data_IF_057732102397
#
_entry.id   IF_057732102397
#
_cell.length_a   1.000
_cell.length_b   1.000
_cell.length_c   1.000
_cell.angle_alpha   90.00
_cell.angle_beta   90.00
_cell.angle_gamma   90.00
#
_symmetry.space_group_name_H-M   'P 1'
#
loop_
_entity.id
_entity.type
_entity.pdbx_description
1 polymer ?
#
# COMPACT_ATOMS: atom_id res chain seq x y z
N UNK A 1 3.40 21.00 7.83
CA UNK A 1 4.06 19.48 8.18
C UNK A 1 3.21 18.15 7.81
N UNK A 2 3.30 17.11 7.12
CA UNK A 2 2.71 16.27 6.81
C UNK A 2 3.30 15.16 7.77
N UNK A 3 2.84 14.43 8.53
CA UNK A 3 3.38 13.44 9.51
C UNK A 3 3.00 11.80 8.31
N UNK A 4 4.55 11.33 8.27
CA UNK A 4 4.87 10.17 7.71
C UNK A 4 3.93 9.16 8.59
N UNK A 5 3.20 8.06 7.71
CA UNK A 5 2.88 6.46 8.64
C UNK A 5 3.85 6.41 7.93
N UNK A 6 4.74 5.03 8.80
CA UNK A 6 5.78 4.24 7.74
C UNK A 6 4.42 2.70 8.22
N UNK A 7 4.47 2.07 7.16
CA UNK A 7 3.79 0.80 6.88
C UNK A 7 4.53 -0.36 6.24
N UNK A 8 3.99 -1.61 6.87
CA UNK A 8 5.37 -2.92 6.39
C UNK A 8 4.29 -3.76 6.43
N UNK A 9 4.05 -4.34 5.24
CA UNK A 9 3.36 -5.51 4.86
C UNK A 9 4.54 -6.53 4.28
N UNK A 10 4.24 -7.76 4.50
CA UNK A 10 5.16 -8.77 3.67
C UNK A 10 3.64 -9.99 3.61
N UNK A 11 3.84 -10.70 1.65
CA UNK A 11 3.01 -11.01 1.31
C UNK A 11 3.74 -12.10 0.07
N UNK A 12 3.65 -12.86 0.34
CA UNK A 12 4.08 -13.75 -1.48
C UNK A 12 2.78 -13.54 -2.20
N UNK A 13 3.32 -14.16 -3.60
CA UNK A 13 2.88 -13.70 -4.74
C UNK A 13 1.53 -13.94 -4.53
N UNK A 14 0.74 -15.58 -3.89
CA UNK A 14 0.00 -15.84 -3.67
C UNK A 14 -1.16 -14.94 -3.08
N UNK A 15 -0.88 -13.80 -2.31
CA UNK A 15 -1.57 -13.08 -1.51
C UNK A 15 -1.64 -11.55 -2.07
N UNK A 16 -0.86 -11.59 -3.17
CA UNK A 16 -0.87 -10.12 -3.49
C UNK A 16 -2.72 -9.58 -3.57
N UNK A 17 -3.32 -10.49 -3.76
CA UNK A 17 -4.89 -10.14 -4.08
C UNK A 17 -5.23 -9.64 -2.61
N UNK A 18 -5.13 -10.75 -1.15
CA UNK A 18 -5.66 -9.92 0.05
C UNK A 18 -4.84 -8.57 0.35
N UNK A 19 -3.54 -9.12 0.19
CA UNK A 19 -2.52 -7.81 0.57
C UNK A 19 -3.18 -6.29 -0.34
N UNK A 20 -3.16 -6.16 -1.44
CA UNK A 20 -4.13 -5.16 -2.57
C UNK A 20 -5.21 -4.53 -1.17
N UNK A 21 -6.75 -5.67 -0.76
CA UNK A 21 -7.58 -5.42 -0.72
C UNK A 21 -7.59 -5.30 1.01
N UNK A 22 -6.68 -5.55 1.58
CA UNK A 22 -6.18 -5.04 2.81
C UNK A 22 -5.85 -3.47 2.87
N UNK A 23 -5.24 -3.55 2.49
CA UNK A 23 -4.59 -2.01 1.72
C UNK A 23 -5.58 -0.89 1.72
N UNK A 24 -6.34 -0.98 0.95
CA UNK A 24 -7.20 -0.20 0.22
C UNK A 24 -8.49 -0.08 0.82
N UNK A 25 -8.82 -1.25 1.61
CA UNK A 25 -9.82 -1.12 3.30
C UNK A 25 -9.41 -0.22 4.15
N UNK A 26 -7.70 -0.09 4.58
CA UNK A 26 -7.20 1.00 4.96
C UNK A 26 -6.93 2.46 4.68
N UNK A 27 -6.75 2.50 3.64
CA UNK A 27 -6.52 3.83 2.65
C UNK A 27 -8.01 4.58 2.64
N UNK A 28 -9.12 3.32 2.14
CA UNK A 28 -10.39 4.04 1.86
C UNK A 28 -10.81 4.97 3.67
N UNK A 29 -10.32 4.05 4.35
CA UNK A 29 -10.91 4.43 5.62
C UNK A 29 -10.07 5.38 6.30
N UNK A 30 -8.75 5.94 6.38
CA UNK A 30 -7.64 6.52 5.65
C UNK A 30 -8.24 8.19 5.72
N UNK A 31 -8.99 7.97 4.49
CA UNK A 31 -9.06 9.33 3.51
C UNK A 31 -10.55 9.77 4.04
N UNK A 32 -11.30 8.99 4.92
CA UNK A 32 -12.51 9.80 5.23
C UNK A 32 -12.41 9.84 6.80
N UNK A 33 -11.66 9.51 8.03
CA UNK A 33 -11.39 9.79 8.94
C UNK A 33 -10.22 10.68 9.79
N UNK A 34 -9.52 11.42 8.70
CA UNK A 34 -8.56 11.99 8.65
C UNK A 34 -7.95 13.80 8.01
N UNK A 35 -9.43 14.08 7.82
CA UNK A 35 -9.78 15.08 6.97
C UNK A 35 -8.83 16.53 7.37
N UNK A 36 -8.66 15.98 8.56
CA UNK A 36 -7.87 17.64 9.52
C UNK A 36 -6.49 17.15 9.57
N UNK A 37 -6.17 16.02 9.37
CA UNK A 37 -4.35 15.94 9.85
C UNK A 37 -4.03 15.39 8.61
N UNK A 38 -2.90 16.34 7.83
CA UNK A 38 -2.44 15.69 6.51
C UNK A 38 -1.08 14.63 7.10
N UNK A 39 -1.48 13.79 7.03
CA UNK A 39 -0.74 12.38 6.89
C UNK A 39 -0.87 11.67 5.65
N UNK A 40 0.78 11.31 5.70
CA UNK A 40 1.03 10.79 4.22
C UNK A 40 1.34 9.08 5.02
N UNK A 41 1.09 8.37 4.07
CA UNK A 41 1.12 6.32 4.39
C UNK A 41 2.23 6.64 3.21
N UNK A 42 3.32 5.99 3.99
CA UNK A 42 4.48 5.28 3.19
C UNK A 42 4.55 3.64 3.47
N UNK A 43 4.07 2.78 2.33
CA UNK A 43 3.79 1.64 2.18
C UNK A 43 5.00 0.69 1.85
N UNK A 44 5.53 -0.37 2.65
CA UNK A 44 6.98 -1.11 2.04
C UNK A 44 6.11 -2.36 2.31
N UNK A 45 5.88 -2.82 1.14
CA UNK A 45 5.42 -3.99 0.28
C UNK A 45 6.86 -5.58 0.82
N UNK A 46 7.01 -6.18 1.78
CA UNK A 46 8.53 -7.34 1.43
C UNK A 46 7.38 -8.15 0.69
N UNK A 47 8.49 -8.75 -0.30
CA UNK A 47 7.57 -9.65 -0.72
C UNK A 47 8.48 -10.82 -1.56
N UNK A 48 8.16 -12.27 -1.56
CA UNK A 48 8.41 -13.05 -2.26
C UNK A 48 8.34 -13.49 -3.53
N UNK A 49 9.16 -13.27 -4.27
CA UNK A 49 9.21 -13.20 -5.89
C UNK A 49 7.51 -13.12 -6.41
N UNK A 50 7.00 -11.84 -6.10
CA UNK A 50 6.17 -11.63 -6.34
C UNK A 50 6.17 -11.22 -7.97
N UNK A 51 4.72 -11.27 -8.93
CA UNK A 51 4.74 -11.69 -10.35
C UNK A 51 4.84 -9.74 -10.85
N UNK A 52 5.71 -9.38 -11.88
CA UNK A 52 5.13 -7.87 -12.53
C UNK A 52 3.59 -7.67 -12.42
N UNK A 53 3.20 -8.76 -13.25
CA UNK A 53 1.29 -8.84 -13.47
C UNK A 53 1.14 -8.51 -11.85
N UNK A 54 1.25 -8.77 -11.08
CA UNK A 54 0.76 -8.60 -9.68
C UNK A 54 1.40 -7.17 -8.72
N UNK A 55 2.40 -6.92 -8.73
CA UNK A 55 2.86 -5.54 -9.04
C UNK A 55 2.49 -4.61 -9.36
N UNK A 56 1.64 -4.51 -10.67
CA UNK A 56 0.95 -3.82 -10.83
C UNK A 56 -0.65 -3.86 -11.03
N UNK A 57 -1.32 -5.12 -10.77
CA UNK A 57 -2.19 -4.77 -10.31
C UNK A 57 -2.42 -4.05 -8.70
N UNK A 58 -1.18 -3.93 -7.99
CA UNK A 58 -1.69 -3.33 -6.88
C UNK A 58 -1.20 -2.02 -6.47
N UNK A 59 -0.43 -1.30 -7.81
CA UNK A 59 -0.26 -0.57 -7.82
C UNK A 59 -1.26 0.53 -8.39
N UNK A 60 -2.01 -0.06 -9.57
CA UNK A 60 -3.29 0.25 -9.78
C UNK A 60 -4.97 -0.02 -8.74
N UNK A 61 -5.07 -0.58 -8.22
CA UNK A 61 -5.46 -0.84 -6.87
C UNK A 61 -5.60 0.31 -6.24
N UNK A 62 -4.05 1.09 -5.94
CA UNK A 62 -3.59 2.13 -4.92
C UNK A 62 -4.00 3.38 -5.45
N UNK A 63 -3.16 3.68 -7.01
CA UNK A 63 -3.46 4.61 -7.43
C UNK A 63 -4.38 5.64 -6.93
N UNK A 64 -6.35 5.51 -6.60
CA UNK A 64 -6.94 6.41 -6.33
C UNK A 64 -6.73 7.48 -5.10
N UNK A 65 -5.38 6.62 -4.55
CA UNK A 65 -5.12 7.34 -3.10
C UNK A 65 -3.24 8.10 -2.90
N UNK A 66 -2.90 8.16 -4.23
CA UNK A 66 -1.41 8.70 -4.59
C UNK A 66 -1.38 10.16 -3.97
N UNK A 67 -2.09 10.68 -3.67
CA UNK A 67 -2.06 11.92 -3.22
C UNK A 67 -1.47 12.22 -2.06
N UNK A 68 -1.88 11.13 -1.13
CA UNK A 68 -1.45 11.06 0.45
C UNK A 68 -1.01 9.61 0.23
N UNK A 69 -0.32 8.61 0.08
CA UNK A 69 0.05 7.85 -0.09
C UNK A 69 1.03 6.90 -1.45
N UNK A 70 1.75 6.00 -0.81
CA UNK A 70 2.78 5.37 -1.88
C UNK A 70 3.32 4.45 -1.28
N UNK A 71 3.85 3.04 -2.12
CA UNK A 71 4.04 1.76 -2.51
C UNK A 71 5.53 2.09 -2.51
N UNK A 72 5.99 1.13 -2.19
CA UNK A 72 7.54 0.58 -2.70
C UNK A 72 7.77 -0.97 -2.41
N UNK A 73 7.96 -1.76 -3.48
CA UNK A 73 8.01 -3.26 -3.36
C UNK A 73 10.00 -3.28 -2.89
N UNK A 74 9.91 -4.17 -2.09
CA UNK A 74 11.40 -4.86 -1.23
C UNK A 74 11.18 -6.22 -1.50
N UNK A 75 11.74 -7.10 -2.68
CA UNK A 75 12.30 -8.28 -2.93
C UNK A 75 12.86 -8.91 -1.51
N UNK A 76 12.57 -10.45 -0.71
CA UNK A 76 13.08 -10.91 0.19
C UNK A 76 13.44 -11.99 0.44
N UNK A 77 13.47 -12.51 -1.11
CA UNK A 77 13.19 -13.93 -1.79
C UNK A 77 14.83 -14.25 -1.69
#
# INVERSE_FOLDING_TARGET
MSITIPIVIAFDNHYAMPAGVSLYSMLACAKTKHHDKKLFYKIHCLVDNLSLENQQKLKETLAPFDAFASVDFLDIS
#
